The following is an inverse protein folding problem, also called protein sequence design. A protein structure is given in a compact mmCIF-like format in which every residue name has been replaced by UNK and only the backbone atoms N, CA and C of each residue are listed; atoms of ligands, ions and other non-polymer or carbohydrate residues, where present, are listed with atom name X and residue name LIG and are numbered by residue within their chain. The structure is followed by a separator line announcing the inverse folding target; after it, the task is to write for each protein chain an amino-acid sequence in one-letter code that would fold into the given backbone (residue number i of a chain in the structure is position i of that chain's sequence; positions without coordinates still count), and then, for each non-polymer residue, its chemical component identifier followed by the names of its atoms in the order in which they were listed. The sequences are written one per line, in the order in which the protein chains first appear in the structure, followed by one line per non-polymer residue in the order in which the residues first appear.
data_IF_639180223626
#
_entry.id   IF_639180223626
#
_cell.length_a   1.000
_cell.length_b   1.000
_cell.length_c   1.000
_cell.angle_alpha   90.00
_cell.angle_beta   90.00
_cell.angle_gamma   90.00
#
_symmetry.space_group_name_H-M   'P 1'
#
loop_
_entity.id
_entity.type
_entity.pdbx_description
1 polymer ?
#
# COMPACT_ATOMS: atom_id res chain seq x y z
N UNK A 1 -2.34 14.90 6.74
CA UNK A 1 -0.86 15.13 6.72
C UNK A 1 -0.88 15.08 8.08
N UNK A 2 -1.31 15.80 8.98
CA UNK A 2 -1.33 15.51 10.19
C UNK A 2 -1.55 14.08 11.11
N UNK A 3 -2.09 13.12 9.98
CA UNK A 3 -2.29 11.59 10.64
C UNK A 3 -0.84 10.79 9.98
N UNK A 4 -0.05 11.55 9.06
CA UNK A 4 0.93 11.43 8.68
C UNK A 4 2.24 11.74 9.53
N UNK A 5 2.06 12.46 10.22
CA UNK A 5 3.01 13.22 11.42
C UNK A 5 3.03 12.28 12.74
N UNK A 6 1.85 12.34 13.06
CA UNK A 6 1.35 10.97 13.91
C UNK A 6 2.08 10.07 14.20
N UNK A 7 1.63 9.35 12.62
CA UNK A 7 1.88 7.82 12.09
C UNK A 7 4.27 7.85 12.64
N UNK A 8 4.44 9.16 11.87
CA UNK A 8 6.25 9.06 12.23
C UNK A 8 6.30 9.11 13.86
N UNK A 9 5.54 10.10 13.93
CA UNK A 9 5.83 10.12 16.00
C UNK A 9 5.65 8.92 16.91
N UNK A 10 4.66 7.79 16.36
CA UNK A 10 4.25 6.62 16.86
C UNK A 10 5.26 5.75 16.88
N UNK A 11 5.61 6.24 15.61
CA UNK A 11 6.53 4.59 14.87
C UNK A 11 7.71 5.14 15.19
N UNK A 12 8.88 6.59 15.45
CA UNK A 12 9.72 6.37 16.14
C UNK A 12 9.79 6.26 17.79
N UNK A 13 8.61 6.64 17.80
CA UNK A 13 8.40 6.11 19.76
C UNK A 13 8.47 4.85 20.12
N UNK A 14 7.77 3.77 18.79
CA UNK A 14 8.11 2.74 18.85
C UNK A 14 9.55 1.81 18.58
N UNK A 15 9.96 2.49 17.83
CA UNK A 15 11.40 1.60 17.45
C UNK A 15 12.20 2.58 18.37
N UNK A 16 12.43 3.37 19.14
CA UNK A 16 13.15 3.85 20.06
C UNK A 16 13.10 2.96 21.54
N UNK A 17 11.58 2.87 21.74
CA UNK A 17 11.96 1.85 23.04
C UNK A 17 11.92 0.50 22.83
N UNK A 18 11.36 0.05 21.51
CA UNK A 18 11.84 -1.56 20.98
C UNK A 18 13.33 -2.20 20.90
N UNK A 19 14.06 -0.74 19.80
CA UNK A 19 14.97 -1.49 19.11
C UNK A 19 16.20 -0.27 19.71
N UNK A 20 15.57 0.72 20.50
CA UNK A 20 16.88 1.62 20.63
C UNK A 20 17.59 2.27 19.47
N UNK A 21 16.71 2.52 18.62
CA UNK A 21 16.60 2.78 16.87
C UNK A 21 16.31 4.05 17.10
N UNK A 22 16.49 4.79 15.48
CA UNK A 22 15.81 5.86 15.19
C UNK A 22 15.20 5.41 14.12
N UNK A 23 14.45 6.06 12.85
CA UNK A 23 13.37 6.16 11.95
C UNK A 23 14.45 5.99 11.17
N UNK A 24 15.57 6.07 10.73
CA UNK A 24 16.66 5.11 9.28
C UNK A 24 16.36 3.74 9.59
N UNK A 25 15.89 2.99 9.58
CA UNK A 25 15.35 2.22 10.09
C UNK A 25 14.29 1.45 8.71
N UNK A 26 13.76 2.70 8.56
CA UNK A 26 12.47 2.67 7.09
C UNK A 26 13.22 3.00 5.69
N UNK A 27 14.84 3.03 5.76
CA UNK A 27 15.52 3.10 4.54
C UNK A 27 15.32 4.49 3.86
N UNK A 28 15.24 5.37 3.75
CA UNK A 28 14.76 6.88 3.31
C UNK A 28 15.59 7.21 2.08
N UNK A 29 16.72 6.49 1.34
CA UNK A 29 17.17 6.17 0.22
C UNK A 29 17.61 5.30 -0.41
N UNK A 30 16.65 5.35 -1.40
CA UNK A 30 16.52 4.01 -2.60
C UNK A 30 18.08 4.06 -3.02
N UNK A 31 18.65 2.98 -3.55
CA UNK A 31 19.58 2.73 -4.49
C UNK A 31 19.25 3.30 -5.98
N UNK A 32 19.57 3.29 -6.86
CA UNK A 32 19.91 3.08 -8.42
C UNK A 32 18.95 2.45 -9.00
N UNK A 33 19.30 0.64 -8.49
CA UNK A 33 18.37 -0.17 -9.08
C UNK A 33 16.92 -0.24 -8.89
N UNK A 34 16.65 0.24 -7.34
CA UNK A 34 15.41 0.42 -6.76
C UNK A 34 14.41 1.30 -7.03
N UNK A 35 15.60 2.63 -7.60
CA UNK A 35 14.65 3.56 -8.62
C UNK A 35 14.75 3.27 -10.37
N UNK A 36 14.98 2.81 -10.64
CA UNK A 36 14.74 1.98 -11.61
C UNK A 36 13.95 1.19 -12.07
N UNK A 37 13.81 -0.33 -10.76
CA UNK A 37 12.80 -1.39 -10.61
C UNK A 37 11.11 -0.27 -10.49
N UNK A 38 11.58 0.65 -10.11
CA UNK A 38 10.14 1.76 -9.79
C UNK A 38 9.53 1.93 -11.18
N UNK A 39 10.44 2.80 -11.47
CA UNK A 39 9.83 3.14 -13.34
C UNK A 39 9.50 1.92 -13.71
N UNK A 40 10.11 0.64 -13.86
CA UNK A 40 9.94 -0.53 -14.89
C UNK A 40 8.80 -1.10 -14.04
N UNK A 41 8.57 -1.49 -12.59
CA UNK A 41 7.11 -1.54 -12.53
C UNK A 41 5.44 -0.99 -12.43
N UNK A 42 5.80 0.37 -12.37
CA UNK A 42 5.15 1.68 -12.50
C UNK A 42 4.15 1.57 -14.12
N UNK A 43 5.94 1.16 -15.09
CA UNK A 43 5.13 1.25 -16.69
C UNK A 43 4.09 -0.23 -17.03
N UNK A 44 4.78 -1.12 -16.28
CA UNK A 44 4.33 -2.85 -16.39
C UNK A 44 2.88 -2.36 -15.78
N UNK A 45 2.52 -1.92 -14.14
CA UNK A 45 1.33 -1.49 -14.08
C UNK A 45 0.35 -0.70 -14.44
N UNK A 46 0.58 -0.23 -14.90
CA UNK A 46 0.11 0.78 -15.80
C UNK A 46 -0.72 0.15 -17.46
N UNK A 47 0.23 -0.59 -17.90
CA UNK A 47 -0.32 -1.50 -19.31
C UNK A 47 -0.89 -2.22 -19.15
N UNK A 48 -0.73 -3.31 -17.63
CA UNK A 48 -1.69 -4.00 -17.23
C UNK A 48 -3.11 -3.67 -16.45
N UNK A 49 -3.25 -2.40 -16.14
CA UNK A 49 -4.45 -1.67 -15.85
C UNK A 49 -4.89 -1.35 -16.92
N UNK A 50 -4.42 -0.98 -17.78
CA UNK A 50 -4.82 -0.37 -19.28
C UNK A 50 -5.50 -1.45 -20.01
N UNK A 51 -4.96 -2.70 -19.85
CA UNK A 51 -5.53 -3.97 -20.62
C UNK A 51 -6.27 -4.18 -19.86
N UNK A 52 -6.78 -4.11 -19.00
CA UNK A 52 -8.23 -4.79 -18.25
C UNK A 52 -8.86 -3.67 -18.27
N UNK A 53 -8.85 -2.18 -18.73
CA UNK A 53 -9.85 -1.57 -19.25
C UNK A 53 -10.27 -1.73 -20.23
N UNK A 54 -9.25 -1.81 -21.69
CA UNK A 54 -9.66 -2.05 -22.93
C UNK A 54 -10.51 -3.55 -22.74
N UNK A 55 -10.22 -4.94 -22.27
CA UNK A 55 -11.06 -5.78 -22.47
C UNK A 55 -12.47 -5.39 -22.10
N UNK A 56 -12.47 -4.66 -21.13
CA UNK A 56 -14.21 -4.53 -20.32
C UNK A 56 -14.52 -3.56 -21.43
N UNK A 57 -14.22 -2.60 -22.44
CA UNK A 57 -14.63 -1.76 -23.38
C UNK A 57 -15.17 -2.99 -24.01
N UNK A 58 -14.27 -4.08 -24.85
CA UNK A 58 -14.62 -4.96 -25.85
C UNK A 58 -15.97 -5.73 -25.37
N UNK A 59 -16.62 -5.91 -24.03
CA UNK A 59 -17.15 -6.32 -23.67
C UNK A 59 -18.50 -5.60 -23.04
N UNK A 60 -18.47 -3.83 -24.18
CA UNK A 60 -19.66 -3.14 -23.88
C UNK A 60 -19.82 -1.90 -22.93
N UNK A 61 -18.94 -1.94 -21.56
CA UNK A 61 -18.55 -0.57 -21.03
C UNK A 61 -18.35 0.60 -22.28
N UNK A 62 -18.58 1.80 -21.90
CA UNK A 62 -18.54 2.86 -22.52
C UNK A 62 -17.94 4.01 -21.32
N UNK A 63 -16.81 4.43 -21.50
CA UNK A 63 -16.03 5.43 -20.59
C UNK A 63 -16.18 6.74 -21.36
N UNK A 64 -16.87 7.39 -20.49
CA UNK A 64 -17.39 8.90 -20.41
C UNK A 64 -15.84 9.82 -19.75
N UNK A 65 -16.05 11.12 -20.50
CA UNK A 65 -15.23 11.78 -19.15
C UNK A 65 -15.89 12.18 -18.12
N UNK A 66 -15.10 12.32 -16.76
CA UNK A 66 -16.01 12.63 -15.49
C UNK A 66 -16.08 14.35 -16.15
N UNK A 67 -17.50 14.32 -16.03
CA UNK A 67 -18.07 15.71 -16.36
C UNK A 67 -17.31 17.08 -15.49
N UNK A 68 -17.08 16.26 -13.98
CA UNK A 68 -16.25 17.66 -13.11
C UNK A 68 -14.71 17.60 -13.34
N UNK A 69 -13.99 16.54 -14.36
CA UNK A 69 -12.35 16.66 -14.59
C UNK A 69 -12.10 18.14 -14.87
N UNK A 70 -10.96 18.10 -13.85
CA UNK A 70 -10.09 19.45 -14.69
C UNK A 70 -8.69 19.05 -14.22
N UNK A 71 -8.24 19.78 -14.82
CA UNK A 71 -6.38 19.71 -13.96
C UNK A 71 -5.96 19.73 -12.75
N UNK A 72 -7.24 20.62 -12.19
CA UNK A 72 -6.96 20.80 -10.34
C UNK A 72 -7.19 19.84 -10.01
N UNK A 73 -8.42 19.09 -10.39
CA UNK A 73 -9.09 18.07 -10.01
C UNK A 73 -7.82 16.90 -10.57
N UNK A 74 -7.20 16.77 -11.35
CA UNK A 74 -6.15 15.54 -11.49
C UNK A 74 -4.68 15.60 -10.13
N UNK A 75 -4.20 16.59 -9.78
CA UNK A 75 -3.31 16.89 -9.32
C UNK A 75 -3.75 16.66 -8.04
N UNK A 76 -5.52 17.18 -7.25
CA UNK A 76 -5.56 16.81 -5.94
C UNK A 76 -6.18 15.39 -5.92
N UNK A 77 -5.92 14.83 -6.93
CA UNK A 77 -6.28 13.38 -6.99
C UNK A 77 -4.99 12.44 -6.72
N UNK A 78 -4.07 12.78 -7.51
CA UNK A 78 -2.34 12.61 -7.56
C UNK A 78 -2.41 12.77 -5.82
N UNK A 79 -2.65 13.64 -5.72
CA UNK A 79 -1.68 14.10 -4.13
C UNK A 79 -2.43 13.26 -3.17
N UNK A 80 -3.68 12.86 -3.22
CA UNK A 80 -4.33 12.41 -2.67
C UNK A 80 -4.26 10.94 -2.29
N UNK A 81 -3.73 10.58 -3.22
CA UNK A 81 -3.63 8.74 -3.53
C UNK A 81 -1.73 8.57 -2.92
N UNK A 82 -1.11 9.59 -3.43
CA UNK A 82 0.49 9.76 -2.50
C UNK A 82 0.23 9.91 -0.76
N UNK A 83 -0.91 10.67 -0.36
CA UNK A 83 -0.94 10.33 0.85
C UNK A 83 -1.60 9.44 1.43
N UNK A 84 -2.44 8.57 0.57
CA UNK A 84 -3.04 7.25 1.39
C UNK A 84 -2.24 6.22 1.31
N UNK A 85 -1.29 6.26 0.06
CA UNK A 85 -0.09 4.96 -0.09
C UNK A 85 0.69 5.35 1.33
N UNK A 86 0.97 6.51 1.21
CA UNK A 86 1.80 6.99 2.31
C UNK A 86 1.58 6.14 3.97
N UNK A 87 0.16 6.57 4.14
CA UNK A 87 -0.68 6.46 5.36
C UNK A 87 -0.49 4.93 5.68
N UNK A 88 -0.43 4.14 4.66
CA UNK A 88 -0.91 2.69 4.93
C UNK A 88 0.23 2.20 4.74
N UNK A 89 1.66 2.57 4.13
CA UNK A 89 2.79 1.87 4.21
C UNK A 89 3.71 1.59 5.47
N UNK A 90 3.71 3.48 5.84
CA UNK A 90 4.17 3.66 7.31
C UNK A 90 3.43 2.34 8.50
N UNK A 91 2.07 1.72 8.39
CA UNK A 91 1.56 0.97 9.38
C UNK A 91 2.03 -0.35 8.98
N UNK A 92 1.83 -0.81 7.89
CA UNK A 92 2.07 -1.88 7.39
C UNK A 92 3.79 -2.64 6.98
N UNK A 93 4.58 -1.78 6.44
CA UNK A 93 5.82 -2.06 6.09
C UNK A 93 6.50 -0.89 6.36
N UNK A 94 6.41 -0.05 7.67
CA UNK A 94 6.99 0.63 8.43
C UNK A 94 7.25 -0.23 9.68
N UNK A 95 7.81 0.51 10.63
CA UNK A 95 8.53 0.30 11.64
C UNK A 95 7.77 -0.69 12.31
N UNK A 96 6.43 -1.59 12.60
CA UNK A 96 6.19 -2.43 12.83
C UNK A 96 6.31 -3.88 12.56
N UNK A 97 6.39 -3.49 10.82
CA UNK A 97 6.96 -4.57 10.17
C UNK A 97 8.57 -4.81 9.85
N UNK A 98 9.20 -4.02 9.86
CA UNK A 98 10.50 -4.19 10.70
C UNK A 98 10.82 -5.16 12.06
N UNK A 99 9.95 -4.52 12.68
CA UNK A 99 10.41 -5.32 14.42
C UNK A 99 9.67 -6.73 14.24
N UNK A 100 8.59 -7.21 13.48
CA UNK A 100 8.11 -8.28 12.72
C UNK A 100 9.29 -9.03 12.33
N UNK A 101 9.81 -8.81 11.35
CA UNK A 101 10.96 -9.48 10.76
C UNK A 101 12.02 -9.62 11.72
N UNK A 102 12.14 -8.87 12.45
CA UNK A 102 13.55 -9.39 13.51
C UNK A 102 13.10 -10.15 14.58
N UNK A 103 11.57 -10.21 15.06
CA UNK A 103 11.61 -10.81 16.20
C UNK A 103 10.92 -12.54 15.85
N UNK A 104 10.25 -12.47 14.71
CA UNK A 104 9.51 -13.51 14.29
C UNK A 104 9.99 -14.12 13.09
N UNK A 105 11.02 -13.32 12.44
CA UNK A 105 11.65 -13.77 10.91
C UNK A 105 10.61 -13.39 9.87
N UNK A 106 11.01 -13.44 8.49
CA UNK A 106 10.48 -12.51 7.30
C UNK A 106 8.99 -13.63 6.94
N UNK A 107 9.18 -14.82 7.03
CA UNK A 107 7.93 -15.74 6.14
C UNK A 107 6.59 -15.06 7.82
N UNK A 108 7.42 -15.06 8.65
CA UNK A 108 5.78 -15.25 9.52
C UNK A 108 5.55 -13.69 9.80
N UNK A 109 6.39 -12.53 9.49
CA UNK A 109 6.17 -11.13 9.23
C UNK A 109 5.26 -10.81 8.37
N UNK A 110 5.46 -11.50 7.06
CA UNK A 110 4.91 -11.27 5.82
C UNK A 110 3.30 -11.70 5.80
N UNK A 111 3.21 -13.08 6.33
CA UNK A 111 1.67 -13.69 6.40
C UNK A 111 0.99 -12.51 7.24
N UNK A 112 1.59 -12.07 8.74
CA UNK A 112 0.72 -10.71 9.35
C UNK A 112 0.48 -10.34 9.19
N UNK A 113 1.67 -9.11 8.29
CA UNK A 113 1.13 -8.21 7.61
C UNK A 113 0.59 -8.44 6.67
N UNK A 114 0.49 -8.99 5.48
CA UNK A 114 -0.44 -9.45 4.75
C UNK A 114 -2.35 -9.85 4.86
N UNK A 115 -2.11 -10.45 6.20
CA UNK A 115 -3.34 -10.51 6.79
C UNK A 115 -4.14 -9.54 7.33
N UNK A 116 -3.52 -8.95 7.97
CA UNK A 116 -3.81 -7.37 8.78
C UNK A 116 -4.09 -6.29 7.62
N UNK A 117 -3.24 -6.24 6.37
CA UNK A 117 -3.70 -5.12 4.94
C UNK A 117 -4.82 -5.68 4.64
N UNK A 118 -5.44 -7.02 4.70
CA UNK A 118 -6.62 -7.49 4.35
C UNK A 118 -7.63 -7.14 5.18
N UNK A 119 -7.56 -7.47 6.12
CA UNK A 119 -8.52 -7.08 7.02
C UNK A 119 -8.89 -5.50 7.56
N UNK A 120 -7.95 -4.57 7.29
CA UNK A 120 -8.03 -2.99 7.66
C UNK A 120 -9.19 -2.55 6.08
N UNK A 121 -8.56 -3.07 4.89
CA UNK A 121 -9.61 -3.07 3.81
C UNK A 121 -11.16 -3.50 4.02
N UNK A 122 -11.48 -4.26 5.51
CA UNK A 122 -12.92 -4.48 5.24
C UNK A 122 -13.60 -2.54 6.21
N UNK A 123 -12.74 -2.06 7.13
CA UNK A 123 -13.16 -1.07 7.07
C UNK A 123 -12.64 0.46 6.51
N UNK A 124 -12.09 0.22 5.74
CA UNK A 124 -11.50 1.69 4.55
C UNK A 124 -12.48 1.39 3.32
N UNK A 125 -13.31 0.07 3.24
CA UNK A 125 -13.62 0.40 2.04
C UNK A 125 -15.77 -0.01 2.65
N UNK A 126 -15.67 0.00 3.92
CA UNK A 126 -16.80 -0.37 4.41
C UNK A 126 -17.68 -1.32 4.44
N UNK A 127 -17.01 -2.49 4.11
CA UNK A 127 -17.77 -3.77 3.85
C UNK A 127 -17.65 -4.58 5.25
N UNK A 128 -17.70 -4.50 5.59
CA UNK A 128 -17.48 -4.86 7.61
C UNK A 128 -18.80 -4.87 8.00
N UNK A 129 -19.35 -6.71 7.87
CA UNK A 129 -20.78 -6.81 8.38
C UNK A 129 -21.50 -7.88 7.06
N UNK A 130 -20.91 -7.37 5.90
CA UNK A 130 -21.10 -8.44 4.29
C UNK A 130 -20.03 -9.17 4.07
N UNK A 131 -20.58 -10.65 5.06
CA UNK A 131 -19.49 -11.93 4.73
C UNK A 131 -18.82 -12.36 3.50
N UNK A 132 -20.03 -12.02 2.70
CA UNK A 132 -19.19 -12.47 0.76
C UNK A 132 -18.17 -10.77 -0.08
N UNK A 133 -18.67 -10.07 0.54
CA UNK A 133 -17.51 -8.97 0.33
C UNK A 133 -16.50 -8.66 0.97
N UNK A 134 -16.55 -8.82 2.57
CA UNK A 134 -15.44 -9.36 3.34
C UNK A 134 -14.25 -10.29 2.46
N UNK A 135 -14.55 -11.48 1.95
CA UNK A 135 -13.74 -12.76 1.71
C UNK A 135 -13.46 -11.68 0.75
N UNK A 136 -14.28 -11.29 -0.29
CA UNK A 136 -13.63 -11.22 -1.73
C UNK A 136 -12.20 -10.18 -1.34
N UNK A 137 -12.59 -9.15 -0.54
CA UNK A 137 -11.60 -7.82 -0.11
C UNK A 137 -10.77 -8.18 1.03
N UNK A 138 -10.96 -9.67 1.16
CA UNK A 138 -10.10 -9.89 2.03
C UNK A 138 -8.30 -10.72 0.99
N UNK A 139 -8.90 -11.20 -0.06
CA UNK A 139 -7.85 -11.81 -0.89
C UNK A 139 -7.55 -11.40 -1.84
N UNK A 140 -8.54 -10.12 -2.33
CA UNK A 140 -7.82 -9.04 -3.41
C UNK A 140 -6.97 -8.43 -2.75
N UNK A 141 -7.39 -7.52 -1.48
CA UNK A 141 -5.89 -6.84 -0.71
C UNK A 141 -5.29 -7.58 -0.14
N UNK A 142 -5.41 -8.41 0.74
CA UNK A 142 -4.47 -9.13 0.90
C UNK A 142 -2.85 -10.07 0.28
N UNK A 143 -3.27 -10.77 -1.08
CA UNK A 143 -2.47 -11.17 -1.49
C UNK A 143 -1.84 -9.87 -2.40
N UNK A 144 -2.19 -8.74 -2.70
CA UNK A 144 -1.48 -7.32 -2.87
C UNK A 144 -0.64 -6.95 -1.37
N UNK A 145 -1.18 -6.78 -0.17
CA UNK A 145 -0.05 -6.95 0.67
C UNK A 145 0.89 -8.08 0.66
N UNK A 146 0.66 -9.27 0.58
CA UNK A 146 1.84 -9.93 0.59
C UNK A 146 2.92 -9.85 -0.44
N UNK A 147 2.36 -9.89 -1.97
CA UNK A 147 3.28 -9.20 -2.42
C UNK A 147 3.71 -8.07 -2.00
N UNK A 148 3.38 -6.84 -1.80
CA UNK A 148 4.09 -5.63 -1.10
C UNK A 148 5.41 -6.10 0.13
N UNK A 149 4.67 -6.97 0.87
CA UNK A 149 5.87 -7.48 1.91
C UNK A 149 7.00 -8.55 1.26
N UNK A 150 6.82 -8.94 0.61
CA UNK A 150 7.34 -10.10 -0.07
C UNK A 150 8.56 -9.38 -0.25
N UNK A 151 8.28 -8.11 -1.72
CA UNK A 151 8.90 -7.06 -2.27
C UNK A 151 9.96 -6.41 -1.30
N UNK A 152 9.38 -6.19 0.22
CA UNK A 152 9.90 -5.28 1.23
C UNK A 152 11.19 -6.08 1.59
N UNK A 153 11.11 -7.26 1.96
CA UNK A 153 11.99 -8.14 2.47
C UNK A 153 13.12 -8.69 1.39
N UNK A 154 12.65 -8.62 0.06
CA UNK A 154 13.71 -9.31 -1.43
C UNK A 154 14.24 -7.55 -1.20
#
# INVERSE_FOLDING_TARGET
MLGIIVQLAISWAIVWFVEKKNLSVLGFKPSKQRLADFFLFLIITAVIAASGFFIRMQYGERWVENPPFNTLLLFKGLWWNIKSVLFEELIFRGVLFYILIKRLGSTKAIIISAVAFGMYHWFSYSVFGNPVPMLITFFITGIAGLLYTYAYVK
#
